data_IF_842767347816
#
_entry.id   IF_842767347816
#
_cell.length_a   1.000
_cell.length_b   1.000
_cell.length_c   1.000
_cell.angle_alpha   90.00
_cell.angle_beta   90.00
_cell.angle_gamma   90.00
#
_symmetry.space_group_name_H-M   'P 1'
#
loop_
_entity.id
_entity.type
_entity.pdbx_description
1 polymer ?
#
# COMPACT_ATOMS: atom_id res chain seq x y z
N UNK A 1 1.99 75.69 32.65
CA UNK A 1 1.80 74.74 33.13
C UNK A 1 0.72 73.83 32.82
N UNK A 2 0.65 73.14 31.42
CA UNK A 2 0.91 72.14 30.85
C UNK A 2 0.32 70.55 30.53
N UNK A 3 -0.85 70.51 30.49
CA UNK A 3 -1.90 69.04 30.67
C UNK A 3 -1.12 68.11 29.39
N UNK A 4 -0.09 67.34 29.85
CA UNK A 4 0.12 66.13 28.91
C UNK A 4 -1.42 65.40 28.68
N UNK A 5 -1.77 65.22 27.80
CA UNK A 5 -2.56 63.87 27.80
C UNK A 5 -2.02 62.64 27.13
N UNK A 6 -2.11 61.55 28.05
CA UNK A 6 -2.16 60.53 27.51
C UNK A 6 -2.48 59.66 26.42
N UNK A 7 -1.69 59.18 25.06
CA UNK A 7 -2.73 58.54 24.53
C UNK A 7 -2.24 57.23 24.53
N UNK A 8 -3.61 56.41 25.15
CA UNK A 8 -3.37 54.87 25.01
C UNK A 8 -3.45 54.49 23.67
N UNK A 9 -2.93 53.38 22.94
CA UNK A 9 -2.71 52.93 22.00
C UNK A 9 -3.26 51.63 21.79
N UNK A 10 -4.22 51.40 21.85
CA UNK A 10 -4.69 49.67 22.03
C UNK A 10 -3.96 49.03 20.45
N UNK A 11 -3.52 48.28 20.56
CA UNK A 11 -2.75 47.41 19.59
C UNK A 11 -3.78 46.19 19.73
N UNK A 12 -5.01 46.19 19.08
CA UNK A 12 -5.81 44.90 18.39
C UNK A 12 -5.09 43.65 18.10
N UNK A 13 -4.22 43.00 18.64
CA UNK A 13 -3.96 41.56 17.82
C UNK A 13 -5.23 41.42 17.32
N UNK A 14 -4.78 40.90 16.33
CA UNK A 14 -5.57 40.18 15.04
C UNK A 14 -5.28 38.63 15.02
N UNK A 15 -5.52 37.49 16.48
CA UNK A 15 -5.14 36.63 15.97
C UNK A 15 -5.76 35.75 14.67
N UNK A 16 -4.78 35.37 13.65
CA UNK A 16 -5.65 34.92 12.76
C UNK A 16 -5.66 33.31 13.52
N UNK A 17 -7.25 33.29 13.78
CA UNK A 17 -7.61 31.79 14.27
C UNK A 17 -7.28 30.68 13.00
N UNK A 18 -6.01 30.67 12.72
CA UNK A 18 -6.55 28.94 11.82
C UNK A 18 -6.54 28.07 12.27
N UNK A 19 -8.21 27.44 12.00
CA UNK A 19 -8.33 26.44 12.65
C UNK A 19 -7.31 25.19 11.95
N UNK A 20 -6.58 24.40 13.44
CA UNK A 20 -5.51 23.67 12.88
C UNK A 20 -6.41 21.99 12.36
N UNK A 21 -7.07 22.42 11.00
CA UNK A 21 -7.98 21.07 10.65
C UNK A 21 -6.52 20.13 10.01
N UNK A 22 -6.69 19.28 10.72
CA UNK A 22 -6.09 17.91 10.20
C UNK A 22 -5.64 18.35 8.80
N UNK A 23 -5.05 17.34 8.12
CA UNK A 23 -4.76 17.01 6.75
C UNK A 23 -5.32 16.15 6.51
N UNK A 24 -6.24 16.01 5.28
CA UNK A 24 -6.60 14.54 5.23
C UNK A 24 -5.91 13.37 4.95
N UNK A 25 -6.71 12.32 5.67
CA UNK A 25 -5.50 10.91 5.92
C UNK A 25 -5.44 11.23 4.01
N UNK A 26 -4.33 10.54 3.88
CA UNK A 26 -3.22 9.68 2.93
C UNK A 26 -4.34 8.17 2.27
N UNK A 27 -3.97 8.49 0.84
CA UNK A 27 -4.78 7.16 0.82
C UNK A 27 -3.96 5.76 1.14
N UNK A 28 -3.99 4.78 1.73
CA UNK A 28 -3.41 3.70 1.95
C UNK A 28 -3.27 3.19 0.38
N UNK A 29 -1.65 2.74 0.78
CA UNK A 29 -0.87 2.09 -0.29
C UNK A 29 -0.87 0.76 -0.53
N UNK A 30 -1.31 0.08 -1.57
CA UNK A 30 -1.39 -1.46 -1.80
C UNK A 30 -0.71 -1.43 -2.63
N UNK A 31 0.28 -2.68 -2.78
CA UNK A 31 0.78 -3.56 -3.82
C UNK A 31 -0.31 -4.79 -4.12
N UNK A 32 -0.62 -5.12 -5.38
CA UNK A 32 -1.33 -6.00 -6.29
C UNK A 32 -0.34 -6.67 -6.76
N UNK A 33 0.07 -7.97 -6.71
CA UNK A 33 0.99 -8.57 -6.76
C UNK A 33 -0.11 -10.22 -7.50
N UNK A 34 0.37 -10.31 -8.93
CA UNK A 34 -0.54 -10.99 -9.82
C UNK A 34 0.07 -12.20 -10.63
N UNK A 35 -0.15 -12.96 -11.66
CA UNK A 35 0.14 -13.86 -12.31
C UNK A 35 0.40 -15.15 -12.07
N UNK A 36 0.87 -15.95 -12.74
CA UNK A 36 1.09 -17.56 -12.75
C UNK A 36 0.16 -17.86 -13.47
N UNK A 37 -0.26 -19.67 -13.58
CA UNK A 37 -0.99 -20.56 -14.64
C UNK A 37 -2.02 -19.59 -14.60
N UNK A 38 -2.84 -19.77 -13.72
CA UNK A 38 -4.34 -20.63 -13.48
C UNK A 38 -5.47 -19.92 -13.33
N UNK A 39 -5.79 -18.27 -13.79
CA UNK A 39 -6.89 -17.67 -13.53
C UNK A 39 -6.11 -16.56 -14.95
N UNK A 40 -7.19 -15.72 -15.30
CA UNK A 40 -7.18 -14.63 -15.79
C UNK A 40 -6.30 -13.34 -14.76
N UNK A 41 -5.28 -14.01 -14.58
CA UNK A 41 -4.75 -12.57 -14.02
C UNK A 41 -4.83 -11.17 -14.52
N UNK A 42 -4.63 -10.99 -15.83
CA UNK A 42 -4.37 -10.05 -17.14
C UNK A 42 -5.60 -9.39 -16.74
N UNK A 43 -6.61 -9.93 -17.24
CA UNK A 43 -8.33 -9.24 -16.66
C UNK A 43 -8.51 -8.99 -15.18
N UNK A 44 -7.93 -9.84 -14.12
CA UNK A 44 -8.14 -9.80 -12.56
C UNK A 44 -7.48 -8.47 -11.87
N UNK A 45 -6.32 -8.18 -12.39
CA UNK A 45 -5.16 -6.95 -11.78
C UNK A 45 -6.02 -5.61 -11.98
N UNK A 46 -6.75 -5.40 -12.73
CA UNK A 46 -7.54 -4.51 -13.74
C UNK A 46 -8.79 -4.43 -12.65
N UNK A 47 -9.52 -5.62 -12.80
CA UNK A 47 -11.15 -5.78 -11.70
C UNK A 47 -10.77 -4.89 -10.11
N UNK A 48 -9.38 -5.52 -9.51
CA UNK A 48 -9.02 -5.80 -8.38
C UNK A 48 -9.06 -4.36 -7.97
N UNK A 49 -7.93 -3.47 -9.14
CA UNK A 49 -7.62 -2.26 -8.77
C UNK A 49 -8.72 -1.13 -8.94
N UNK A 50 -9.70 -1.14 -9.85
CA UNK A 50 -10.37 -0.23 -10.29
C UNK A 50 -11.14 -0.38 -9.45
N UNK A 51 -11.81 -1.87 -8.57
CA UNK A 51 -13.24 -2.19 -7.68
C UNK A 51 -12.37 -1.40 -6.19
N UNK A 52 -11.27 -1.98 -6.28
CA UNK A 52 -10.73 -1.52 -4.71
C UNK A 52 -10.67 0.31 -4.65
N UNK A 53 -10.22 1.41 -5.64
CA UNK A 53 -10.01 2.58 -5.96
C UNK A 53 -11.39 3.47 -5.66
N UNK A 54 -12.34 2.56 -6.55
CA UNK A 54 -13.86 3.40 -6.45
C UNK A 54 -14.38 3.04 -5.15
N UNK A 55 -14.06 2.07 -3.73
CA UNK A 55 -14.49 1.83 -2.87
C UNK A 55 -14.30 2.23 -1.77
N UNK A 56 -12.42 2.61 -1.90
CA UNK A 56 -11.94 2.98 -0.64
C UNK A 56 -10.61 3.93 -1.13
N UNK A 57 -10.54 4.76 0.19
CA UNK A 57 -9.26 5.56 0.00
C UNK A 57 -7.90 5.02 -0.14
N UNK A 58 -7.73 4.47 -1.35
CA UNK A 58 -6.37 3.21 -1.72
C UNK A 58 -5.71 3.38 -2.59
N UNK A 59 -5.04 4.00 -3.02
CA UNK A 59 -3.81 3.69 -4.50
C UNK A 59 -3.35 2.01 -4.74
N UNK A 60 -3.54 1.80 -5.23
CA UNK A 60 -3.11 0.55 -6.09
C UNK A 60 -2.04 0.54 -6.90
N UNK A 61 -0.96 -0.03 -6.45
CA UNK A 61 0.28 -0.51 -7.91
C UNK A 61 -0.20 -1.96 -8.16
N UNK A 62 0.39 -2.35 -9.20
CA UNK A 62 0.44 -3.40 -9.96
C UNK A 62 1.39 -3.80 -10.25
N UNK A 63 1.81 -5.54 -9.77
CA UNK A 63 2.90 -6.07 -10.13
C UNK A 63 2.23 -7.25 -11.08
N UNK A 64 2.49 -7.51 -12.27
CA UNK A 64 2.41 -9.03 -13.21
C UNK A 64 3.73 -9.22 -13.28
N UNK A 65 3.80 -10.67 -12.86
CA UNK A 65 5.03 -10.90 -13.37
C UNK A 65 4.75 -12.69 -13.37
N UNK A 66 5.58 -13.46 -13.48
CA UNK A 66 5.69 -15.01 -13.82
C UNK A 66 4.72 -15.40 -14.60
N UNK A 67 4.47 -14.69 -15.72
CA UNK A 67 3.84 -15.32 -16.94
C UNK A 67 2.53 -16.33 -16.40
N UNK A 68 2.49 -17.55 -17.53
CA UNK A 68 1.13 -18.98 -16.51
C UNK A 68 2.26 -20.01 -16.34
N UNK A 69 3.49 -20.02 -15.54
CA UNK A 69 3.72 -21.27 -15.16
C UNK A 69 3.26 -21.27 -14.01
N UNK A 70 3.88 -22.04 -13.08
CA UNK A 70 3.49 -23.01 -11.84
C UNK A 70 4.51 -23.10 -11.07
N UNK A 71 6.09 -22.45 -11.30
CA UNK A 71 7.38 -22.77 -10.41
C UNK A 71 8.20 -21.39 -10.83
N UNK A 72 7.17 -20.21 -11.22
CA UNK A 72 8.07 -18.96 -11.25
C UNK A 72 8.89 -17.87 -10.28
N UNK A 73 10.03 -17.98 -9.97
CA UNK A 73 10.35 -16.96 -9.24
C UNK A 73 10.07 -15.43 -9.97
N UNK A 74 9.52 -15.12 -9.52
CA UNK A 74 9.45 -13.05 -9.70
C UNK A 74 10.75 -12.21 -9.50
N UNK A 75 11.19 -11.34 -10.13
CA UNK A 75 11.94 -10.38 -9.76
C UNK A 75 11.82 -9.69 -8.66
N UNK A 76 10.30 -8.84 -8.73
CA UNK A 76 9.90 -8.39 -7.86
C UNK A 76 10.38 -9.35 -6.05
N UNK A 77 10.24 -10.24 -6.36
CA UNK A 77 11.01 -11.23 -4.74
C UNK A 77 12.92 -11.23 -4.84
N UNK A 78 13.15 -10.39 -5.83
CA UNK A 78 14.93 -10.80 -5.72
C UNK A 78 15.04 -9.43 -4.57
N UNK A 79 14.59 -8.12 -4.96
CA UNK A 79 14.61 -7.02 -3.83
C UNK A 79 14.37 -7.72 -2.67
N UNK A 80 15.01 -7.15 -1.56
CA UNK A 80 14.80 -7.54 -0.43
C UNK A 80 13.75 -6.36 0.51
N UNK A 81 13.66 -5.24 -0.35
CA UNK A 81 13.11 -4.13 0.03
C UNK A 81 11.17 -4.17 -0.81
N UNK A 82 11.36 -5.08 -1.21
CA UNK A 82 10.15 -5.57 -1.94
C UNK A 82 9.00 -4.66 -1.58
N UNK A 83 8.76 -4.64 -0.35
CA UNK A 83 7.44 -4.09 0.39
C UNK A 83 7.39 -2.66 1.00
N UNK A 84 8.65 -2.62 0.64
CA UNK A 84 8.88 -1.02 1.35
C UNK A 84 7.73 0.41 0.71
N UNK A 85 7.16 1.17 1.73
CA UNK A 85 6.36 2.20 1.37
C UNK A 85 4.70 1.77 1.07
N UNK A 86 4.71 0.52 1.39
CA UNK A 86 2.92 -0.20 1.15
C UNK A 86 2.58 -0.73 2.68
N UNK A 87 1.35 0.12 2.66
CA UNK A 87 0.54 -0.67 3.83
C UNK A 87 -0.10 -1.96 4.03
N UNK A 88 -0.34 -3.01 2.95
CA UNK A 88 -1.27 -3.84 2.82
C UNK A 88 -0.44 -4.54 1.33
N UNK A 89 -0.22 -5.61 1.36
CA UNK A 89 -0.22 -6.66 -0.10
C UNK A 89 -1.16 -7.54 -0.48
N UNK A 90 -1.32 -7.62 -1.54
CA UNK A 90 -2.30 -8.83 -1.69
C UNK A 90 -1.90 -9.84 -3.13
N UNK A 91 -1.99 -10.76 -2.09
CA UNK A 91 -1.60 -11.56 -3.16
C UNK A 91 -2.52 -12.47 -3.93
N UNK A 92 -2.83 -12.14 -5.41
CA UNK A 92 -3.50 -13.15 -6.33
C UNK A 92 -2.41 -13.03 -7.28
N UNK A 93 -1.14 -14.31 -7.17
CA UNK A 93 -0.35 -14.51 -8.19
C UNK A 93 -0.78 -16.57 -7.84
N UNK A 94 -0.38 -17.56 -8.65
CA UNK A 94 -0.24 -18.45 -8.41
C UNK A 94 1.11 -19.08 -8.92
N UNK A 95 1.73 -19.72 -7.83
CA UNK A 95 3.70 -20.04 -8.20
C UNK A 95 3.49 -21.84 -7.26
N UNK A 96 2.73 -22.06 -7.39
CA UNK A 96 2.02 -23.45 -6.56
C UNK A 96 3.13 -24.57 -6.47
N UNK A 97 4.19 -24.10 -7.43
CA UNK A 97 4.74 -25.49 -7.61
C UNK A 97 6.35 -24.73 -7.46
N UNK A 98 6.80 -23.52 -6.80
CA UNK A 98 7.96 -23.24 -6.24
C UNK A 98 7.85 -23.86 -4.57
N UNK A 99 8.71 -24.83 -4.24
CA UNK A 99 9.02 -25.78 -3.30
C UNK A 99 10.38 -25.15 -2.51
N UNK A 100 10.66 -23.82 -2.67
CA UNK A 100 12.02 -23.05 -1.77
C UNK A 100 11.74 -22.93 -0.62
N UNK A 101 12.13 -23.28 0.78
CA UNK A 101 11.68 -22.45 1.71
C UNK A 101 11.82 -21.20 2.06
N UNK A 102 13.46 -21.20 1.14
CA UNK A 102 14.28 -19.65 1.47
C UNK A 102 13.17 -18.45 0.45
N UNK A 103 12.55 -19.14 -0.66
CA UNK A 103 11.89 -17.99 -1.38
C UNK A 103 10.68 -18.05 -0.65
N UNK A 104 9.74 -19.35 -0.03
CA UNK A 104 8.69 -18.80 0.62
C UNK A 104 8.90 -17.46 1.89
N UNK A 105 10.04 -17.68 2.38
CA UNK A 105 10.44 -16.96 3.60
C UNK A 105 10.67 -15.59 3.40
N UNK A 106 11.24 -15.52 2.11
CA UNK A 106 11.39 -14.18 2.27
C UNK A 106 9.72 -13.29 1.85
N UNK A 107 9.08 -13.74 1.38
CA UNK A 107 7.71 -13.54 0.84
C UNK A 107 6.70 -13.11 2.12
N UNK A 108 7.30 -14.26 3.23
CA UNK A 108 6.37 -14.05 4.65
C UNK A 108 7.40 -13.00 5.28
N UNK A 109 8.63 -13.06 5.51
CA UNK A 109 9.23 -12.15 6.27
C UNK A 109 8.19 -10.88 6.72
N UNK A 110 8.07 -10.02 5.41
CA UNK A 110 7.34 -8.86 5.68
C UNK A 110 6.05 -8.88 6.98
N UNK A 111 5.23 -9.63 6.43
CA UNK A 111 3.70 -10.05 6.99
C UNK A 111 4.26 -10.38 8.15
N UNK A 112 4.98 -11.01 8.18
CA UNK A 112 5.46 -11.90 9.86
C UNK A 112 6.30 -10.47 11.06
N UNK A 113 6.75 -9.64 10.67
CA UNK A 113 7.29 -8.77 11.05
C UNK A 113 6.30 -7.34 10.99
N UNK A 114 4.96 -7.46 10.57
CA UNK A 114 3.76 -6.74 10.90
C UNK A 114 3.60 -6.19 9.56
N UNK A 115 3.69 -6.44 8.49
CA UNK A 115 2.67 -5.96 6.94
C UNK A 115 1.46 -7.07 6.65
N UNK A 116 0.28 -6.04 6.95
CA UNK A 116 -0.93 -7.12 6.79
C UNK A 116 -0.96 -7.82 5.12
N UNK A 117 -0.99 -8.52 4.93
CA UNK A 117 -1.41 -9.33 3.57
C UNK A 117 -2.41 -10.11 3.76
N UNK A 118 -3.34 -9.77 2.11
CA UNK A 118 -4.76 -10.44 1.65
C UNK A 118 -4.10 -11.48 1.00
N UNK A 119 -4.23 -12.65 1.05
CA UNK A 119 -3.99 -14.27 0.07
C UNK A 119 -5.42 -14.32 -0.94
N UNK A 120 -5.42 -14.24 -2.14
CA UNK A 120 -6.60 -14.36 -2.69
C UNK A 120 -6.71 -15.86 -3.47
N UNK A 121 -7.78 -16.50 -3.14
CA UNK A 121 -7.84 -17.79 -3.45
C UNK A 121 -6.51 -18.43 -4.15
N UNK A 122 -6.10 -18.72 -5.14
CA UNK A 122 -4.95 -19.53 -5.92
C UNK A 122 -3.88 -19.13 -5.13
N UNK A 123 -3.71 -18.24 -4.73
CA UNK A 123 -1.92 -17.06 -3.66
C UNK A 123 -1.90 -18.56 -2.72
N UNK A 124 -3.11 -18.70 -2.00
CA UNK A 124 -3.19 -19.75 -1.04
C UNK A 124 -1.77 -20.87 -1.39
N UNK A 125 -2.17 -21.40 -2.77
CA UNK A 125 -1.54 -22.67 -2.76
C UNK A 125 -0.03 -22.84 -2.87
N UNK A 126 0.47 -21.52 -3.30
CA UNK A 126 1.89 -20.59 -2.99
C UNK A 126 2.52 -20.87 -1.79
N UNK A 127 2.15 -21.20 -0.41
CA UNK A 127 2.81 -20.95 0.78
C UNK A 127 2.18 -21.98 1.35
N UNK A 128 2.27 -23.07 0.80
CA UNK A 128 1.55 -24.73 1.98
C UNK A 128 2.64 -25.65 2.08
#
# INVERSE_FOLDING_TARGET
MGWSALAIVIVAVIGDARALGADPPQPLRALLITGGCCHDYSAQKNLIKRGLEERAHIEVTVVQQGGSATDSRIPLYENADWADGYDIVLHDECFADVKDPAWTERILKPHREGLPGVVIHCAMHCYR
#
